data_IF_705036277267
#
_entry.id   IF_705036277267
#
_cell.length_a   1.000
_cell.length_b   1.000
_cell.length_c   1.000
_cell.angle_alpha   90.00
_cell.angle_beta   90.00
_cell.angle_gamma   90.00
#
_symmetry.space_group_name_H-M   'P 1'
#
loop_
_entity.id
_entity.type
_entity.pdbx_description
1 polymer ?
#
# COMPACT_ATOMS: atom_id res chain seq x y z
N UNK A 1 -3.38 10.60 16.52
CA UNK A 1 -4.27 9.54 17.14
C UNK A 1 -4.66 8.05 16.04
N UNK A 2 -4.31 8.70 14.21
CA UNK A 2 -4.95 7.56 13.55
C UNK A 2 -3.73 6.65 13.45
N UNK A 3 -2.32 6.86 13.40
CA UNK A 3 -1.32 5.98 13.36
C UNK A 3 -1.74 4.90 14.76
N UNK A 4 -2.04 5.57 15.65
CA UNK A 4 -2.05 4.32 16.88
C UNK A 4 -3.40 3.90 16.89
N UNK A 5 -4.56 3.94 16.08
CA UNK A 5 -6.10 3.09 15.86
C UNK A 5 -5.33 2.23 14.72
N UNK A 6 -4.76 2.69 13.56
CA UNK A 6 -4.44 1.79 11.99
C UNK A 6 -3.25 0.56 13.49
N UNK A 7 -2.25 0.67 14.12
CA UNK A 7 -1.94 -0.17 14.68
C UNK A 7 -2.45 -1.40 15.84
N UNK A 8 -3.43 -0.83 16.35
CA UNK A 8 -4.52 -1.44 16.99
C UNK A 8 -5.26 -2.15 16.04
N UNK A 9 -6.10 -1.91 15.27
CA UNK A 9 -6.91 -2.51 14.38
C UNK A 9 -5.60 -3.56 13.89
N UNK A 10 -5.10 -2.89 13.35
CA UNK A 10 -4.01 -4.37 12.71
C UNK A 10 -3.59 -5.31 13.82
N UNK A 11 -3.36 -4.93 14.85
CA UNK A 11 -3.06 -6.30 16.18
C UNK A 11 -4.46 -7.34 16.59
N UNK A 12 -5.17 -6.19 16.47
CA UNK A 12 -6.29 -7.06 17.13
C UNK A 12 -7.22 -7.85 15.69
N UNK A 13 -6.87 -7.64 15.06
CA UNK A 13 -7.54 -8.52 13.54
C UNK A 13 -6.17 -9.73 13.32
N UNK A 14 -5.44 -9.35 13.49
CA UNK A 14 -4.29 -10.47 13.39
C UNK A 14 -4.26 -11.62 14.39
N UNK A 15 -4.91 -10.89 16.09
CA UNK A 15 -4.97 -11.92 17.66
C UNK A 15 -6.19 -12.66 17.14
N UNK A 16 -7.23 -12.04 16.21
CA UNK A 16 -8.23 -12.82 16.28
C UNK A 16 -8.39 -14.11 14.92
N UNK A 17 -7.06 -13.93 14.44
CA UNK A 17 -6.87 -15.07 13.22
C UNK A 17 -7.50 -14.36 11.99
N UNK A 18 -7.47 -13.80 11.20
CA UNK A 18 -8.14 -13.06 10.21
C UNK A 18 -7.13 -12.05 9.35
N UNK A 19 -7.69 -12.13 7.98
CA UNK A 19 -6.11 -11.56 7.44
C UNK A 19 -6.16 -10.02 7.10
N UNK A 20 -6.01 -9.31 8.06
CA UNK A 20 -6.25 -7.88 8.48
C UNK A 20 -5.49 -7.12 7.30
N UNK A 21 -6.13 -6.35 6.48
CA UNK A 21 -5.49 -5.47 6.18
C UNK A 21 -6.01 -3.67 6.87
N UNK A 22 -5.07 -2.84 6.24
CA UNK A 22 -5.32 -1.56 6.72
C UNK A 22 -5.33 -0.62 5.58
N UNK A 23 -6.42 0.72 5.02
CA UNK A 23 -6.73 1.60 4.29
C UNK A 23 -6.02 2.73 5.48
N UNK A 24 -4.24 2.87 4.80
CA UNK A 24 -3.79 4.08 5.82
C UNK A 24 -4.43 5.11 5.20
N UNK A 25 -5.18 5.95 5.19
CA UNK A 25 -6.00 7.30 4.68
C UNK A 25 -6.49 8.26 6.30
N UNK A 26 -6.27 9.18 5.12
CA UNK A 26 -6.86 10.66 6.69
C UNK A 26 -7.98 11.40 5.69
N UNK A 27 -9.11 12.21 5.89
CA UNK A 27 -9.86 13.40 5.33
C UNK A 27 -9.22 14.51 5.86
N UNK A 28 -9.36 15.18 4.83
CA UNK A 28 -8.94 17.04 5.04
C UNK A 28 -9.14 17.69 6.33
N UNK A 29 -10.16 17.33 7.02
CA UNK A 29 -10.47 18.29 8.40
C UNK A 29 -9.04 17.51 9.58
N UNK A 30 -9.21 16.54 9.17
CA UNK A 30 -8.29 15.85 10.46
C UNK A 30 -7.05 16.12 10.63
N UNK A 31 -6.52 16.53 11.75
CA UNK A 31 -5.03 17.09 11.56
C UNK A 31 -4.28 15.82 11.63
N UNK A 32 -3.27 15.63 10.62
CA UNK A 32 -2.54 14.78 9.39
C UNK A 32 -2.36 14.98 8.39
N UNK A 33 -1.05 15.16 7.96
CA UNK A 33 -0.24 15.32 6.74
C UNK A 33 0.12 14.00 5.87
N UNK A 34 0.55 13.94 5.03
CA UNK A 34 0.52 13.31 4.00
C UNK A 34 1.32 12.20 4.54
N UNK A 35 2.97 12.89 5.21
CA UNK A 35 4.38 12.51 5.66
C UNK A 35 3.64 11.61 6.67
N UNK A 36 2.92 11.61 7.60
CA UNK A 36 1.84 10.77 8.77
C UNK A 36 1.66 9.42 8.26
N UNK A 37 0.71 9.66 7.05
CA UNK A 37 0.56 9.05 6.32
C UNK A 37 0.80 7.65 5.87
N UNK A 38 2.27 8.33 5.30
CA UNK A 38 3.55 7.46 4.56
C UNK A 38 4.09 6.92 6.10
N UNK A 39 4.65 7.29 6.95
CA UNK A 39 4.93 6.71 7.94
C UNK A 39 3.67 5.82 8.68
N UNK A 40 2.94 5.85 8.35
CA UNK A 40 2.09 4.85 8.93
C UNK A 40 1.71 3.60 7.95
N UNK A 41 1.95 3.47 6.66
CA UNK A 41 1.80 2.77 5.31
C UNK A 41 3.23 1.90 6.20
N UNK A 42 4.28 2.68 6.48
CA UNK A 42 5.50 1.53 6.71
C UNK A 42 5.60 0.88 7.69
N UNK A 43 5.25 1.33 8.75
CA UNK A 43 4.68 0.88 10.35
C UNK A 43 3.99 -0.51 10.50
N UNK A 44 2.83 -0.30 9.38
CA UNK A 44 2.10 -1.63 9.21
C UNK A 44 2.11 -2.56 8.21
N UNK A 45 3.64 -1.95 7.26
CA UNK A 45 3.98 -3.15 6.13
C UNK A 45 5.21 -3.90 7.04
N UNK A 46 5.30 -3.40 7.87
CA UNK A 46 6.67 -3.55 8.86
C UNK A 46 5.57 -4.62 9.94
N UNK A 47 4.65 -4.05 10.30
CA UNK A 47 4.08 -5.33 11.39
C UNK A 47 3.48 -6.53 10.49
N UNK A 48 3.47 -6.49 9.05
CA UNK A 48 3.17 -7.55 8.69
C UNK A 48 1.61 -7.27 7.74
N UNK A 49 0.96 -6.34 8.09
CA UNK A 49 0.19 -5.98 7.34
C UNK A 49 -0.25 -6.84 5.73
N UNK A 50 -1.65 -7.54 6.02
CA UNK A 50 -1.63 -7.97 4.90
C UNK A 50 -1.98 -7.74 3.72
N UNK A 51 -2.31 -6.49 3.43
CA UNK A 51 -2.85 -5.31 2.46
C UNK A 51 -2.73 -4.19 2.75
N UNK A 52 -2.76 -3.32 1.95
CA UNK A 52 -2.79 -2.14 2.06
C UNK A 52 -4.09 -1.39 0.76
N UNK A 53 -4.33 -0.33 0.72
CA UNK A 53 -5.41 0.22 -0.26
C UNK A 53 -4.26 1.14 -1.14
N UNK A 54 -4.70 1.64 -2.81
CA UNK A 54 -3.60 2.29 -3.51
C UNK A 54 -4.55 2.62 -4.30
N UNK A 55 -4.76 4.10 -4.93
CA UNK A 55 -5.26 5.50 -5.70
C UNK A 55 -4.12 6.13 -6.63
N UNK A 56 -4.89 6.04 -7.67
CA UNK A 56 -3.73 7.26 -8.36
C UNK A 56 -3.23 8.49 -7.47
N UNK A 57 -2.23 9.03 -7.40
CA UNK A 57 -1.27 9.81 -6.50
C UNK A 57 -1.98 9.76 -4.96
N UNK A 58 -2.91 8.32 -4.78
CA UNK A 58 -3.23 8.61 -3.02
C UNK A 58 -4.83 9.10 -3.36
N UNK A 59 -5.22 10.14 -4.19
CA UNK A 59 -6.41 10.64 -4.03
C UNK A 59 -7.48 10.22 -4.26
N UNK A 60 -8.98 10.30 -3.52
CA UNK A 60 -9.88 9.56 -4.28
C UNK A 60 -10.92 10.71 -4.15
N UNK A 61 -11.04 11.48 -5.58
CA UNK A 61 -11.97 11.99 -6.23
C UNK A 61 -13.11 12.62 -5.69
N UNK A 62 -13.99 11.20 -5.73
CA UNK A 62 -15.06 10.95 -5.27
C UNK A 62 -15.39 10.74 -3.42
N UNK A 63 -14.65 10.40 -2.91
CA UNK A 63 -14.84 10.26 -1.28
C UNK A 63 -14.34 11.60 -0.57
N UNK A 64 -13.20 12.44 -1.53
CA UNK A 64 -12.99 13.40 -0.83
C UNK A 64 -12.07 13.14 0.42
N UNK A 65 -10.98 12.00 0.31
CA UNK A 65 -9.74 11.76 1.32
C UNK A 65 -8.65 11.32 0.42
N UNK A 66 -7.25 11.11 0.86
CA UNK A 66 -6.29 10.68 1.04
C UNK A 66 -5.83 9.56 1.68
N UNK A 67 -5.49 8.48 0.20
CA UNK A 67 -5.31 7.14 1.04
C UNK A 67 -3.69 7.04 0.75
N UNK A 68 -2.79 5.82 0.30
CA UNK A 68 -1.40 5.58 -0.15
C UNK A 68 -1.51 5.36 -1.66
N UNK A 69 -0.33 5.40 -2.51
CA UNK A 69 -0.19 5.59 -3.65
C UNK A 69 -0.06 4.23 -4.67
N UNK A 70 -0.41 4.38 -5.77
CA UNK A 70 0.31 3.34 -6.40
C UNK A 70 2.05 3.07 -6.68
N UNK A 71 2.52 4.48 -6.48
CA UNK A 71 3.71 4.11 -6.10
C UNK A 71 4.49 3.94 -4.90
N UNK A 72 3.45 4.24 -3.45
CA UNK A 72 4.24 3.52 -2.93
C UNK A 72 4.22 2.35 -2.11
N UNK A 73 3.54 1.83 -2.87
CA UNK A 73 3.73 -0.03 -2.69
C UNK A 73 4.35 -0.49 -3.21
N UNK A 74 5.58 -0.01 -4.33
CA UNK A 74 6.64 -1.04 -4.77
C UNK A 74 7.69 -0.31 -4.09
N UNK A 75 7.61 1.23 -3.94
CA UNK A 75 8.67 1.32 -2.41
C UNK A 75 8.05 1.06 -1.09
N UNK A 76 7.33 0.76 -0.89
CA UNK A 76 7.13 -0.20 0.86
C UNK A 76 7.99 -1.57 0.50
N UNK A 77 7.24 -2.31 -0.51
CA UNK A 77 8.10 -3.11 -0.92
C UNK A 77 9.56 -3.89 -0.76
N UNK A 78 10.18 -2.71 -1.54
CA UNK A 78 11.78 -2.66 -2.06
C UNK A 78 12.03 -2.33 -0.37
N UNK A 79 11.95 -1.58 0.60
CA UNK A 79 12.15 -0.97 1.54
C UNK A 79 12.01 -2.26 2.65
N UNK A 80 10.64 -2.52 2.64
CA UNK A 80 10.50 -4.00 3.91
C UNK A 80 11.00 -5.33 3.24
N UNK A 81 12.23 -5.28 2.00
CA UNK A 81 12.43 -6.84 1.41
C UNK A 81 10.86 -7.70 1.30
N UNK A 82 9.85 -7.04 1.05
CA UNK A 82 8.21 -8.13 0.53
C UNK A 82 8.14 -8.10 -0.56
N UNK A 83 7.29 -9.10 -1.24
CA UNK A 83 7.22 -9.09 -2.77
C UNK A 83 5.52 -9.05 -2.84
N UNK A 84 4.83 -9.26 -3.98
CA UNK A 84 3.29 -9.33 -4.10
C UNK A 84 2.92 -10.82 -3.90
N UNK A 85 1.70 -11.61 -3.53
CA UNK A 85 1.48 -13.04 -4.08
C UNK A 85 2.07 -13.58 -4.50
N UNK A 86 2.56 -14.62 -4.99
CA UNK A 86 3.56 -15.54 -5.79
C UNK A 86 2.76 -15.55 -7.14
N UNK A 87 1.30 -15.48 -7.51
CA UNK A 87 0.85 -15.95 -8.56
C UNK A 87 1.12 -14.48 -9.36
N UNK A 88 0.77 -13.41 -8.61
CA UNK A 88 0.48 -11.78 -9.12
C UNK A 88 2.34 -11.67 -9.32
N UNK A 89 3.06 -11.68 -8.86
CA UNK A 89 4.32 -11.31 -8.74
C UNK A 89 4.96 -12.15 -10.08
N UNK A 90 4.87 -13.15 -10.62
CA UNK A 90 4.83 -14.18 -11.53
C UNK A 90 4.24 -13.12 -13.04
N UNK A 91 3.15 -12.65 -12.94
CA UNK A 91 2.38 -12.23 -14.00
C UNK A 91 2.72 -10.83 -14.14
N UNK A 92 3.54 -10.29 -13.23
CA UNK A 92 4.08 -8.67 -12.84
C UNK A 92 5.21 -8.51 -13.88
N UNK A 93 5.77 -9.89 -13.72
CA UNK A 93 7.56 -10.26 -14.17
C UNK A 93 7.27 -10.94 -16.09
N UNK A 94 6.21 -11.58 -16.29
CA UNK A 94 5.82 -12.03 -17.47
C UNK A 94 5.30 -10.48 -18.34
N UNK A 95 4.47 -9.70 -17.38
CA UNK A 95 4.55 -9.11 -18.75
C UNK A 95 5.14 -7.37 -18.74
N UNK A 96 6.24 -7.22 -17.73
CA UNK A 96 7.78 -6.57 -17.75
C UNK A 96 7.53 -5.69 -16.57
N UNK A 97 6.15 -5.46 -15.82
CA UNK A 97 5.81 -4.56 -15.04
C UNK A 97 6.83 -4.23 -13.98
N UNK A 98 7.33 -5.34 -13.30
CA UNK A 98 8.33 -5.72 -12.31
C UNK A 98 9.33 -6.43 -12.77
N UNK A 99 11.04 -5.82 -12.31
CA UNK A 99 12.00 -7.08 -12.91
C UNK A 99 12.50 -7.04 -11.23
N UNK A 100 12.09 -7.97 -10.47
CA UNK A 100 12.71 -8.65 -8.77
C UNK A 100 11.53 -7.41 -8.37
N UNK A 101 12.91 -6.87 -7.42
CA UNK A 101 11.97 -5.46 -6.64
C UNK A 101 12.39 -4.10 -7.05
N UNK A 102 12.24 -4.40 -8.51
CA UNK A 102 12.43 -3.00 -9.53
C UNK A 102 11.30 -2.75 -10.61
N UNK A 103 10.66 -1.36 -10.34
CA UNK A 103 10.00 -1.29 -11.55
C UNK A 103 10.74 -1.74 -12.98
N UNK A 104 10.17 -2.59 -13.66
CA UNK A 104 10.24 -2.98 -15.44
C UNK A 104 10.13 -2.07 -16.29
N UNK A 105 10.62 -2.20 -17.56
CA UNK A 105 10.07 -1.57 -19.01
C UNK A 105 8.82 -0.77 -18.91
N UNK A 106 7.85 -1.71 -18.44
CA UNK A 106 6.20 -1.70 -18.65
C UNK A 106 5.61 -0.60 -17.48
N UNK A 107 6.45 -0.08 -16.38
CA UNK A 107 6.26 0.04 -14.89
C UNK A 107 5.31 1.58 -15.21
N UNK A 108 4.39 1.27 -14.65
CA UNK A 108 3.72 2.62 -15.16
C UNK A 108 2.86 3.33 -16.45
N UNK A 109 2.99 1.77 -17.32
CA UNK A 109 2.79 2.36 -18.46
C UNK A 109 0.81 1.79 -18.50
N UNK A 110 -0.21 1.98 -18.41
CA UNK A 110 -1.69 1.93 -18.17
C UNK A 110 -2.01 0.83 -20.01
N UNK A 111 -1.29 1.48 -20.86
CA UNK A 111 -1.49 0.48 -21.94
C UNK A 111 -1.19 -0.80 -22.07
N UNK A 112 -0.66 -1.61 -21.18
CA UNK A 112 -0.01 -2.31 -21.14
C UNK A 112 -1.11 -3.66 -20.72
N UNK A 113 -1.87 -3.72 -19.71
CA UNK A 113 -2.74 -4.25 -19.91
C UNK A 113 -3.96 -4.34 -21.23
N UNK A 114 -4.66 -5.36 -21.91
CA UNK A 114 -5.42 -4.44 -22.96
C UNK A 114 -6.79 -4.16 -22.58
#
# INVERSE_FOLDING_TARGET
QITRAGLEDHFMGKLLGISMGCDACFTYHADMTQNELECLKVLLGAAGCSYLMSLPVGDDIMLNYQSTSYHDIPSTRALLGKRPTPEFDAWLSEMGIMEGDRPGQNFGDPRVIP
#
